data_IF_637091826943
#
_entry.id   IF_637091826943
#
_cell.length_a   1.000
_cell.length_b   1.000
_cell.length_c   1.000
_cell.angle_alpha   90.00
_cell.angle_beta   90.00
_cell.angle_gamma   90.00
#
_symmetry.space_group_name_H-M   'P 1'
#
loop_
_entity.id
_entity.type
_entity.pdbx_description
1 polymer ?
#
# COMPACT_ATOMS: atom_id res chain seq x y z
N UNK A 1 0.66 -22.48 21.04
CA UNK A 1 1.77 -21.37 21.79
C UNK A 1 1.08 -20.01 21.20
N UNK A 2 1.28 -19.88 19.52
CA UNK A 2 0.94 -18.62 18.96
C UNK A 2 -0.88 -18.17 19.55
N UNK A 3 -1.57 -18.83 19.53
CA UNK A 3 -3.02 -18.64 20.63
C UNK A 3 -2.99 -18.22 21.97
N UNK A 4 -2.08 -18.35 22.46
CA UNK A 4 -1.83 -18.07 23.93
C UNK A 4 -1.13 -16.45 23.86
N UNK A 5 -0.40 -16.00 23.27
CA UNK A 5 -0.01 -14.79 22.86
C UNK A 5 -0.86 -13.74 22.43
N UNK A 6 -1.73 -14.16 21.47
CA UNK A 6 -2.74 -13.07 20.89
C UNK A 6 -3.57 -13.07 21.84
N UNK A 7 -4.20 -13.90 22.45
CA UNK A 7 -5.35 -13.92 23.49
C UNK A 7 -4.80 -12.96 24.83
N UNK A 8 -3.45 -13.16 25.56
CA UNK A 8 -2.90 -12.01 26.08
C UNK A 8 -2.76 -10.82 25.46
N UNK A 9 -2.28 -10.41 24.35
CA UNK A 9 -1.78 -9.28 23.66
C UNK A 9 -3.23 -8.70 23.70
N UNK A 10 -4.50 -9.31 23.20
CA UNK A 10 -6.09 -8.77 23.18
C UNK A 10 -6.21 -8.22 24.39
N UNK A 11 -6.30 -9.09 25.27
CA UNK A 11 -6.22 -8.22 27.00
C UNK A 11 -5.61 -7.63 27.38
N UNK A 12 -4.09 -7.29 26.90
CA UNK A 12 -3.57 -6.22 27.11
C UNK A 12 -3.65 -4.94 26.22
N UNK A 13 -4.03 -5.16 24.33
CA UNK A 13 -4.99 -4.23 24.21
C UNK A 13 -5.67 -3.33 24.77
N UNK A 14 -6.75 -4.30 25.56
CA UNK A 14 -8.08 -3.64 26.08
C UNK A 14 -7.56 -2.35 27.27
N UNK A 15 -6.90 -3.15 28.17
CA UNK A 15 -6.08 -2.49 29.23
C UNK A 15 -5.63 -1.08 28.94
N UNK A 16 -4.71 -1.15 27.74
CA UNK A 16 -3.81 -0.27 27.09
C UNK A 16 -4.53 0.90 26.40
N UNK A 17 -4.41 0.46 24.86
CA UNK A 17 -4.15 1.29 23.77
C UNK A 17 -5.87 1.39 23.85
N UNK A 18 -6.38 0.54 24.03
CA UNK A 18 -8.41 0.29 23.73
C UNK A 18 -8.59 1.71 24.57
N UNK A 19 -8.18 1.62 26.24
CA UNK A 19 -8.43 2.26 26.46
C UNK A 19 -8.14 3.75 26.61
N UNK A 20 -7.03 4.27 26.20
CA UNK A 20 -6.54 5.30 25.49
C UNK A 20 -7.11 5.87 24.51
N UNK A 21 -8.00 5.19 23.32
CA UNK A 21 -8.91 5.68 22.71
C UNK A 21 -10.24 5.42 22.32
N UNK A 22 -10.34 4.97 23.92
CA UNK A 22 -11.68 4.77 24.13
C UNK A 22 -13.08 5.65 23.43
N UNK A 23 -12.67 6.59 23.47
CA UNK A 23 -13.54 7.97 23.44
C UNK A 23 -13.95 8.17 21.56
N UNK A 24 -12.81 7.74 20.96
CA UNK A 24 -12.56 7.76 19.92
C UNK A 24 -13.10 6.57 19.05
N UNK A 25 -13.37 5.32 19.39
CA UNK A 25 -13.76 3.95 19.30
C UNK A 25 -15.49 4.12 19.50
N UNK A 26 -15.62 4.25 21.16
CA UNK A 26 -17.19 5.00 20.60
C UNK A 26 -17.92 5.76 19.91
N UNK A 27 -16.88 6.73 19.29
CA UNK A 27 -17.78 7.89 18.24
C UNK A 27 -17.37 6.94 17.27
N UNK A 28 -16.54 6.06 16.61
CA UNK A 28 -16.28 5.29 15.39
C UNK A 28 -17.66 4.64 15.00
N UNK A 29 -17.77 3.88 16.78
CA UNK A 29 -19.03 3.21 17.04
C UNK A 29 -20.39 3.46 16.40
N UNK A 30 -20.34 4.62 16.92
CA UNK A 30 -21.30 5.30 16.61
C UNK A 30 -22.51 5.84 15.59
N UNK A 31 -21.04 6.46 14.88
CA UNK A 31 -21.51 7.33 13.61
C UNK A 31 -20.71 6.52 12.90
N UNK A 32 -20.20 5.53 12.45
CA UNK A 32 -19.26 4.99 11.41
C UNK A 32 -17.94 5.55 11.50
N UNK A 33 -17.20 4.90 9.99
CA UNK A 33 -16.04 5.03 9.64
C UNK A 33 -16.00 6.22 8.62
N UNK A 34 -15.24 7.33 9.30
CA UNK A 34 -14.57 8.92 7.90
C UNK A 34 -13.48 8.32 7.53
N UNK A 35 -12.60 7.83 6.97
CA UNK A 35 -10.86 7.61 7.12
C UNK A 35 -10.95 8.45 6.31
N UNK A 36 -9.29 9.46 6.47
CA UNK A 36 -8.79 10.58 5.82
C UNK A 36 -8.32 9.97 4.45
N UNK A 37 -8.03 8.82 4.65
CA UNK A 37 -7.16 8.18 3.44
C UNK A 37 -7.34 6.49 3.12
N UNK A 38 -7.24 6.08 2.05
CA UNK A 38 -6.98 4.62 1.32
C UNK A 38 -5.52 4.29 1.42
N UNK A 39 -5.22 3.62 2.47
CA UNK A 39 -3.50 2.59 2.07
C UNK A 39 -4.17 1.59 1.75
N UNK A 40 -2.90 1.37 0.65
CA UNK A 40 -3.00 0.10 -0.01
C UNK A 40 -1.49 -0.48 0.31
N UNK A 41 -0.88 -0.82 0.75
CA UNK A 41 0.11 -1.47 1.14
C UNK A 41 0.12 -3.17 1.08
N UNK A 42 1.81 -3.34 1.25
CA UNK A 42 1.95 -5.07 1.17
C UNK A 42 0.89 -6.04 2.32
N UNK A 43 0.99 -7.46 2.04
CA UNK A 43 0.71 -8.04 3.30
C UNK A 43 1.78 -8.41 3.92
N UNK A 44 3.16 -8.11 3.68
CA UNK A 44 4.17 -8.52 4.68
C UNK A 44 4.41 -8.48 5.89
N UNK A 45 4.60 -8.87 6.79
CA UNK A 45 4.03 -9.14 7.91
C UNK A 45 5.10 -8.05 9.10
N UNK A 46 6.01 -7.38 8.80
CA UNK A 46 6.96 -6.30 8.77
C UNK A 46 6.29 -4.48 8.12
N UNK A 47 5.10 -4.79 8.09
CA UNK A 47 4.23 -3.51 6.87
C UNK A 47 3.34 -3.74 7.77
N UNK A 48 2.89 -2.24 8.57
CA UNK A 48 2.40 -2.01 9.76
C UNK A 48 1.74 -0.81 9.20
N UNK A 49 0.83 -0.33 8.69
CA UNK A 49 0.09 0.92 8.27
C UNK A 49 0.20 1.73 9.51
N UNK A 50 -0.56 1.69 10.12
CA UNK A 50 -1.03 2.48 11.56
C UNK A 50 0.20 2.99 12.29
N UNK A 51 1.16 1.56 12.35
CA UNK A 51 2.18 2.15 13.33
C UNK A 51 3.42 3.09 11.77
N UNK A 52 3.10 2.53 11.41
CA UNK A 52 4.36 3.48 10.77
C UNK A 52 4.13 4.98 10.44
N UNK A 53 2.60 5.42 10.20
CA UNK A 53 1.92 6.25 10.22
C UNK A 53 2.40 7.30 11.21
N UNK A 54 1.64 6.37 12.75
CA UNK A 54 1.32 6.66 13.86
C UNK A 54 -0.36 7.54 13.77
N UNK A 55 -0.88 6.53 13.09
CA UNK A 55 -2.43 7.03 12.92
C UNK A 55 -3.64 6.53 13.53
N UNK A 56 -4.22 7.43 14.23
CA UNK A 56 -4.94 6.98 14.96
C UNK A 56 -6.46 5.92 14.43
N UNK A 57 -6.84 4.87 15.37
CA UNK A 57 -7.99 4.17 15.12
C UNK A 57 -8.93 5.13 14.42
N UNK A 58 -9.29 4.70 12.61
CA UNK A 58 -10.57 5.63 12.06
C UNK A 58 -9.75 6.52 10.84
N UNK A 59 -8.49 6.78 11.11
CA UNK A 59 -7.85 7.54 10.29
C UNK A 59 -7.46 6.88 8.90
N UNK A 60 -7.58 5.39 9.00
CA UNK A 60 -6.94 5.20 7.31
C UNK A 60 -7.84 4.12 7.30
N UNK A 61 -8.23 3.75 5.95
CA UNK A 61 -9.09 2.69 5.41
C UNK A 61 -7.97 1.73 4.76
N UNK A 62 -7.51 0.72 5.06
CA UNK A 62 -6.85 -0.17 4.56
C UNK A 62 -6.50 -1.38 3.77
N UNK A 63 -5.71 -1.57 2.81
CA UNK A 63 -5.93 -2.76 2.00
C UNK A 63 -4.47 -3.06 2.43
N UNK A 64 -4.37 -4.91 2.34
CA UNK A 64 -2.99 -4.83 2.55
C UNK A 64 -2.75 -6.48 1.26
N UNK A 65 -3.03 -6.54 0.34
CA UNK A 65 -2.08 -7.46 -0.93
C UNK A 65 -0.96 -7.94 -0.96
N UNK A 66 -0.69 -8.88 -1.53
CA UNK A 66 0.64 -9.77 -2.11
C UNK A 66 1.31 -8.56 -2.97
N UNK A 67 2.75 -7.36 -2.65
CA UNK A 67 3.53 -6.66 -3.28
C UNK A 67 2.44 -5.43 -3.94
N UNK A 68 1.31 -4.82 -2.69
CA UNK A 68 0.95 -4.00 -2.64
C UNK A 68 0.19 -3.31 -4.25
N UNK A 69 0.19 -4.39 -4.80
CA UNK A 69 -0.42 -4.22 -6.49
C UNK A 69 -1.93 -3.99 -6.58
N UNK A 70 -1.93 -3.26 -7.55
CA UNK A 70 -3.34 -2.26 -8.19
C UNK A 70 -3.31 -3.25 -9.36
N UNK A 71 -4.22 -4.29 -9.47
CA UNK A 71 -4.53 -4.19 -11.36
C UNK A 71 -5.69 -3.03 -11.44
N UNK A 72 -5.13 -3.43 -12.57
CA UNK A 72 -6.19 -2.11 -13.66
C UNK A 72 -7.81 -2.35 -13.89
N UNK A 73 -8.34 -1.27 -13.86
CA UNK A 73 -9.99 -1.65 -13.59
C UNK A 73 -10.48 -2.17 -15.07
N UNK A 74 -11.36 -3.30 -14.29
CA UNK A 74 -12.13 -4.43 -15.27
C UNK A 74 -13.38 -4.68 -15.15
N UNK A 75 -14.19 -3.91 -15.79
CA UNK A 75 -15.78 -4.07 -15.02
C UNK A 75 -16.01 -5.86 -15.77
N UNK A 76 -16.08 -6.73 -14.77
CA UNK A 76 -16.58 -8.08 -15.17
C UNK A 76 -17.23 -8.48 -13.81
N UNK A 77 -17.93 -9.60 -13.93
CA UNK A 77 -18.48 -10.16 -12.68
C UNK A 77 -18.00 -11.11 -11.68
N UNK A 78 -16.27 -10.67 -11.59
CA UNK A 78 -15.61 -11.69 -11.17
C UNK A 78 -15.18 -10.82 -9.88
N UNK A 79 -14.19 -11.86 -8.60
CA UNK A 79 -14.69 -10.94 -7.11
C UNK A 79 -13.00 -10.36 -7.15
N UNK A 80 -13.01 -9.06 -7.10
CA UNK A 80 -12.30 -8.72 -6.81
C UNK A 80 -11.76 -7.64 -5.61
N UNK A 81 -10.78 -8.17 -4.46
CA UNK A 81 -11.51 -7.57 -3.48
C UNK A 81 -10.64 -6.22 -3.13
N UNK A 82 -9.17 -6.22 -4.20
CA UNK A 82 -8.97 -4.96 -3.71
C UNK A 82 -9.96 -3.74 -4.94
N UNK A 83 -10.13 -4.25 -6.15
CA UNK A 83 -11.17 -3.01 -6.81
C UNK A 83 -12.30 -2.91 -5.95
N UNK A 84 -12.89 -4.04 -5.24
CA UNK A 84 -14.57 -3.34 -4.73
C UNK A 84 -13.45 -2.68 -3.26
N UNK A 85 -12.31 -2.71 -2.92
CA UNK A 85 -12.53 -1.84 -1.54
C UNK A 85 -11.80 -0.37 -2.14
N UNK A 86 -11.25 0.10 -3.19
CA UNK A 86 -11.27 0.94 -3.72
C UNK A 86 -12.35 1.93 -3.95
N UNK A 87 -13.14 1.28 -4.76
CA UNK A 87 -14.26 1.62 -5.42
C UNK A 87 -15.04 2.51 -3.83
N UNK A 88 -14.79 1.10 -2.64
CA UNK A 88 -15.67 1.86 -1.59
C UNK A 88 -14.96 2.89 -0.79
N UNK A 89 -13.97 2.81 -0.95
CA UNK A 89 -13.21 4.15 -0.14
C UNK A 89 -13.29 5.22 -0.98
N UNK A 90 -13.35 5.10 -2.53
CA UNK A 90 -13.53 6.72 -2.93
C UNK A 90 -15.19 7.31 -3.20
N UNK A 91 -15.64 6.41 -3.35
CA UNK A 91 -17.54 6.58 -3.63
C UNK A 91 -18.38 6.59 -1.91
N UNK A 92 -18.30 5.45 -1.92
CA UNK A 92 -18.72 5.59 -0.11
C UNK A 92 -18.33 6.32 0.68
N UNK A 93 -16.84 6.30 0.91
CA UNK A 93 -16.54 6.46 1.89
C UNK A 93 -15.78 8.25 1.91
N UNK A 94 -15.27 8.42 0.84
CA UNK A 94 -15.02 9.50 -0.19
C UNK A 94 -13.99 10.39 0.61
N UNK A 95 -12.89 8.87 0.62
CA UNK A 95 -12.03 9.41 0.81
C UNK A 95 -10.71 10.65 0.23
N UNK A 96 -9.98 11.51 0.62
CA UNK A 96 -9.05 13.25 0.52
C UNK A 96 -7.52 12.41 -0.27
N UNK A 97 -7.41 11.03 0.43
CA UNK A 97 -5.91 10.59 -0.18
C UNK A 97 -6.31 9.08 -0.87
N UNK A 98 -5.36 8.62 -1.49
CA UNK A 98 -4.87 7.24 -1.82
C UNK A 98 -3.84 7.18 -1.50
N UNK A 99 -2.73 6.32 -0.58
CA UNK A 99 -1.54 6.00 -0.93
C UNK A 99 -1.38 4.29 -0.98
N UNK A 100 -0.41 4.61 -2.17
CA UNK A 100 0.19 3.09 -2.41
C UNK A 100 1.54 2.86 -1.84
N UNK A 101 1.66 2.19 -0.83
CA UNK A 101 3.05 2.13 -0.26
C UNK A 101 3.54 0.62 -0.48
N UNK A 102 4.63 0.41 -1.12
CA UNK A 102 5.88 -0.39 -0.91
C UNK A 102 6.55 -0.70 -0.01
N UNK A 103 7.86 -1.34 -0.13
CA UNK A 103 8.85 -1.63 1.18
C UNK A 103 9.53 -2.02 0.27
N UNK A 104 11.35 -1.82 0.92
CA UNK A 104 12.41 -2.53 0.69
C UNK A 104 12.02 -4.00 0.69
N UNK A 105 13.37 -5.07 0.45
CA UNK A 105 13.44 -6.36 0.72
C UNK A 105 11.63 -7.34 0.22
N UNK A 106 11.01 -6.72 -0.51
CA UNK A 106 9.79 -6.97 -1.16
C UNK A 106 9.90 -8.63 -1.30
N UNK A 107 9.21 -9.78 -0.90
CA UNK A 107 9.15 -11.07 -1.58
C UNK A 107 8.73 -11.11 -2.49
N UNK A 108 7.54 -10.25 -2.76
CA UNK A 108 6.71 -10.34 -4.22
C UNK A 108 7.24 -9.90 -5.46
N UNK A 109 8.28 -8.90 -5.23
CA UNK A 109 9.11 -8.20 -6.05
C UNK A 109 10.69 -9.11 -6.17
N UNK A 110 11.06 -9.88 -4.83
CA UNK A 110 12.01 -11.21 -5.10
C UNK A 110 11.31 -12.37 -5.78
N UNK A 111 10.31 -12.39 -5.64
CA UNK A 111 9.48 -13.94 -6.62
C UNK A 111 9.22 -13.71 -8.15
N UNK A 112 8.94 -12.19 -8.30
CA UNK A 112 8.78 -11.80 -9.64
C UNK A 112 10.59 -11.82 -10.70
N UNK A 113 11.51 -12.00 -9.82
CA UNK A 113 12.75 -11.78 -10.52
C UNK A 113 13.10 -13.00 -10.62
N UNK A 114 12.94 -14.03 -9.25
CA UNK A 114 13.53 -15.52 -9.47
C UNK A 114 12.23 -16.40 -9.83
N UNK A 115 11.55 -15.91 -10.27
CA UNK A 115 10.46 -16.91 -10.85
C UNK A 115 9.49 -18.09 -10.25
N UNK A 116 9.47 -17.96 -8.74
CA UNK A 116 9.51 -18.35 -7.67
C UNK A 116 8.61 -19.35 -7.54
N UNK A 117 7.40 -18.79 -8.24
CA UNK A 117 6.16 -19.43 -8.39
C UNK A 117 6.06 -19.80 -9.56
N UNK A 118 6.70 -19.94 -10.66
CA UNK A 118 6.01 -20.54 -12.13
C UNK A 118 6.03 -22.01 -12.19
N UNK A 119 6.61 -22.74 -11.22
CA UNK A 119 6.83 -24.00 -11.31
C UNK A 119 5.81 -24.74 -10.39
N UNK A 120 5.40 -24.12 -9.43
CA UNK A 120 4.21 -24.49 -7.86
C UNK A 120 2.85 -24.67 -8.73
N UNK A 121 2.45 -25.69 -8.38
CA UNK A 121 0.79 -25.56 -8.76
C UNK A 121 -0.06 -24.93 -8.17
N UNK A 122 0.08 -24.97 -6.47
CA UNK A 122 -0.47 -24.58 -5.47
C UNK A 122 -0.57 -22.95 -5.48
N UNK A 123 0.51 -22.41 -6.29
CA UNK A 123 0.50 -20.76 -6.90
C UNK A 123 -0.21 -20.32 -7.74
N UNK A 124 -1.08 -20.99 -8.15
CA UNK A 124 -2.44 -20.71 -9.44
C UNK A 124 -2.58 -18.78 -9.28
N UNK A 125 -2.91 -18.37 -8.28
CA UNK A 125 -3.91 -17.10 -7.74
C UNK A 125 -2.07 -16.57 -7.82
N UNK A 126 -1.49 -16.71 -7.29
CA UNK A 126 -0.31 -15.90 -6.55
C UNK A 126 0.65 -15.35 -7.92
N UNK A 127 0.86 -16.40 -8.94
CA UNK A 127 1.49 -16.64 -10.10
C UNK A 127 0.67 -15.54 -10.89
N UNK A 128 -0.54 -15.43 -11.01
CA UNK A 128 -1.29 -14.67 -11.80
C UNK A 128 -1.04 -13.02 -11.36
N UNK A 129 -1.68 -13.11 -9.92
CA UNK A 129 -1.53 -11.89 -9.35
C UNK A 129 -0.16 -10.98 -9.15
N UNK A 130 1.48 -11.82 -9.41
CA UNK A 130 2.37 -11.79 -9.03
C UNK A 130 2.60 -10.55 -11.16
N UNK A 131 2.10 -11.15 -11.83
CA UNK A 131 2.56 -10.22 -13.16
C UNK A 131 2.25 -8.93 -13.46
N UNK A 132 1.27 -8.39 -12.41
CA UNK A 132 1.05 -7.01 -12.27
C UNK A 132 2.49 -6.08 -12.17
N UNK A 133 3.67 -7.02 -11.36
CA UNK A 133 4.75 -6.64 -11.32
C UNK A 133 5.88 -6.70 -12.33
N UNK A 134 5.36 -7.22 -13.83
CA UNK A 134 6.59 -7.42 -15.11
C UNK A 134 6.47 -6.16 -15.50
N UNK A 135 6.13 -5.18 -15.37
CA UNK A 135 6.25 -3.92 -16.34
C UNK A 135 7.22 -3.53 -15.38
N UNK A 136 7.25 -3.00 -14.30
CA UNK A 136 8.02 -2.32 -13.72
C UNK A 136 9.73 -3.30 -13.52
N UNK A 137 9.54 -4.72 -13.46
CA UNK A 137 10.66 -5.23 -13.84
C UNK A 137 11.14 -5.57 -15.41
N UNK A 138 10.55 -5.02 -16.20
CA UNK A 138 11.08 -5.17 -17.21
C UNK A 138 11.71 -3.49 -17.68
N UNK A 139 10.93 -2.87 -17.10
CA UNK A 139 11.56 -1.47 -16.93
C UNK A 139 12.78 -1.09 -15.92
N UNK A 140 13.24 -1.78 -14.84
CA UNK A 140 13.96 -2.04 -14.02
C UNK A 140 15.85 -2.58 -14.46
N UNK A 141 15.52 -4.08 -15.34
CA UNK A 141 16.06 -4.39 -16.09
C UNK A 141 16.77 -3.41 -17.65
N UNK A 142 15.64 -2.84 -18.15
CA UNK A 142 16.21 -1.74 -19.39
C UNK A 142 17.11 -0.88 -18.39
N UNK A 143 16.82 -0.44 -17.63
CA UNK A 143 17.59 0.73 -16.66
C UNK A 143 19.16 0.23 -16.49
N UNK A 144 18.79 -0.81 -15.73
CA UNK A 144 20.68 -1.20 -15.20
C UNK A 144 20.64 -2.53 -15.54
N UNK A 145 20.29 -3.03 -16.58
CA UNK A 145 20.76 -4.22 -17.45
C UNK A 145 20.51 -5.36 -16.72
N UNK A 146 20.71 -6.82 -17.71
CA UNK A 146 20.46 -8.22 -16.49
C UNK A 146 21.90 -8.53 -15.84
N UNK A 147 22.75 -7.53 -16.23
CA UNK A 147 23.85 -8.26 -15.17
C UNK A 147 23.94 -7.55 -13.83
N UNK A 148 23.26 -6.65 -13.50
CA UNK A 148 22.95 -5.38 -12.35
C UNK A 148 22.96 -6.35 -10.81
N UNK A 149 23.92 -6.50 -9.66
CA UNK A 149 23.44 -6.62 -8.84
C UNK A 149 21.41 -6.93 -8.19
N UNK A 150 21.45 -8.00 -7.97
CA UNK A 150 20.05 -8.33 -7.90
C UNK A 150 19.45 -7.81 -6.67
N UNK A 151 20.02 -7.29 -5.81
CA UNK A 151 19.08 -6.01 -4.29
C UNK A 151 19.24 -4.85 -5.36
N UNK A 152 19.96 -4.42 -6.21
CA UNK A 152 20.04 -3.20 -6.55
C UNK A 152 18.67 -3.14 -7.57
N UNK A 153 18.57 -4.35 -8.28
CA UNK A 153 17.46 -4.32 -9.33
C UNK A 153 16.05 -4.47 -8.70
N UNK A 154 16.09 -5.15 -7.41
CA UNK A 154 15.00 -5.07 -6.25
C UNK A 154 14.55 -4.22 -5.74
N UNK A 155 15.44 -3.53 -5.58
CA UNK A 155 14.99 -1.93 -4.87
C UNK A 155 14.66 -0.99 -6.06
N UNK A 156 14.96 -1.11 -7.51
CA UNK A 156 14.50 -0.42 -8.32
C UNK A 156 13.07 -0.53 -8.99
N UNK A 157 13.09 -2.41 -9.15
CA UNK A 157 11.62 -2.58 -9.17
C UNK A 157 10.77 -2.31 -8.19
N UNK A 158 11.00 -2.23 -6.90
CA UNK A 158 9.86 -2.34 -5.57
C UNK A 158 9.40 -0.48 -5.97
N UNK A 159 10.54 0.32 -6.32
CA UNK A 159 10.11 1.81 -6.90
C UNK A 159 8.79 1.79 -8.11
N UNK A 160 9.69 1.53 -9.26
CA UNK A 160 9.19 1.47 -10.26
C UNK A 160 7.50 0.45 -10.25
N UNK A 161 7.23 -0.19 -9.40
CA UNK A 161 5.70 -1.34 -9.27
C UNK A 161 5.44 0.00 -8.66
N UNK A 162 5.42 0.34 -7.79
CA UNK A 162 4.96 1.77 -6.92
C UNK A 162 4.04 2.72 -8.19
N UNK A 163 5.00 3.58 -8.84
CA UNK A 163 4.71 4.13 -9.53
C UNK A 163 3.24 3.56 -10.80
N UNK A 164 3.51 2.00 -11.49
CA UNK A 164 2.96 1.60 -12.20
C UNK A 164 1.50 1.57 -11.25
N UNK A 165 1.71 1.29 -10.10
CA UNK A 165 0.48 0.91 -9.30
C UNK A 165 -0.35 2.08 -9.28
N UNK A 166 0.26 3.80 -9.45
CA UNK A 166 -0.44 4.74 -9.47
C UNK A 166 -1.05 4.77 -10.61
N UNK A 167 -0.45 4.44 -12.08
CA UNK A 167 -0.73 4.68 -12.94
C UNK A 167 -2.09 3.55 -12.92
N UNK A 168 -2.15 2.85 -12.63
CA UNK A 168 -3.05 1.97 -12.78
C UNK A 168 -4.03 2.08 -12.34
N UNK A 169 -4.12 2.80 -10.56
CA UNK A 169 -5.52 3.13 -10.26
C UNK A 169 -6.14 4.74 -11.00
N UNK A 170 -4.97 5.23 -11.92
CA UNK A 170 -5.98 5.97 -12.33
C UNK A 170 -6.56 5.53 -13.68
N UNK A 171 -6.80 4.22 -13.81
CA UNK A 171 -7.41 3.17 -15.15
C UNK A 171 -8.89 3.28 -14.58
N UNK A 172 -9.18 3.55 -12.88
CA UNK A 172 -10.50 3.16 -12.31
C UNK A 172 -10.88 4.73 -12.29
N UNK A 173 -12.27 4.93 -13.29
CA UNK A 173 -13.27 5.68 -13.50
C UNK A 173 -13.66 7.37 -12.56
N UNK A 174 -13.50 6.27 -11.18
CA UNK A 174 -14.27 6.70 -9.96
C UNK A 174 -12.72 7.46 -9.74
N UNK A 175 -11.92 6.96 -9.44
CA UNK A 175 -10.40 7.67 -8.99
C UNK A 175 -10.16 8.74 -10.12
N UNK A 176 -10.08 8.41 -11.17
CA UNK A 176 -9.69 9.43 -12.27
C UNK A 176 -10.43 10.71 -12.35
N UNK A 177 -11.78 10.80 -12.34
CA UNK A 177 -12.80 11.22 -11.89
C UNK A 177 -12.14 12.70 -11.16
N UNK A 178 -11.78 11.90 -9.91
CA UNK A 178 -11.69 13.00 -8.76
C UNK A 178 -10.42 13.38 -8.61
N UNK A 179 -9.59 12.48 -9.12
CA UNK A 179 -7.93 13.37 -9.16
C UNK A 179 -8.07 14.39 -10.42
N UNK A 180 -8.83 14.36 -11.17
CA UNK A 180 -9.21 15.26 -12.09
C UNK A 180 -9.36 16.45 -12.22
N UNK A 181 -10.13 16.80 -10.90
CA UNK A 181 -11.10 17.71 -10.34
C UNK A 181 -10.38 18.48 -9.23
N UNK A 182 -9.35 17.73 -8.86
CA UNK A 182 -8.32 18.23 -7.54
C UNK A 182 -8.97 17.88 -6.06
N UNK A 183 -10.24 17.22 -6.30
CA UNK A 183 -10.60 16.39 -5.33
C UNK A 183 -10.02 15.49 -4.32
N UNK A 184 -9.43 14.24 -4.76
CA UNK A 184 -8.48 13.22 -4.36
C UNK A 184 -7.17 13.39 -4.86
N UNK A 185 -6.44 13.25 -3.82
CA UNK A 185 -4.49 13.25 -4.22
C UNK A 185 -4.00 11.62 -3.88
N UNK A 186 -3.23 11.37 -4.77
CA UNK A 186 -2.76 9.75 -5.32
C UNK A 186 -1.61 9.76 -4.76
N UNK A 187 -0.76 9.42 -4.35
CA UNK A 187 0.42 9.08 -3.42
C UNK A 187 1.20 7.96 -3.61
N UNK A 188 2.39 7.69 -4.13
CA UNK A 188 3.59 6.56 -3.72
C UNK A 188 4.33 6.70 -2.79
N UNK A 189 4.65 6.18 -2.17
CA UNK A 189 5.43 5.74 -0.72
C UNK A 189 6.41 4.03 -1.22
N UNK A 190 7.84 4.49 -0.65
CA UNK A 190 8.36 3.74 -0.13
C UNK A 190 8.86 3.07 1.00
N UNK A 191 8.64 2.71 2.04
CA UNK A 191 8.59 2.34 3.10
C UNK A 191 10.18 1.59 3.23
N UNK A 192 10.89 1.99 4.11
CA UNK A 192 12.04 0.99 4.13
C UNK A 192 12.50 0.31 5.44
N UNK A 193 12.17 -1.22 5.52
CA UNK A 193 11.91 -1.63 6.90
C UNK A 193 13.05 -1.71 7.86
N UNK A 194 14.45 -1.15 7.02
CA UNK A 194 15.57 -1.41 7.99
C UNK A 194 16.10 0.01 8.71
N UNK A 195 15.46 0.98 8.13
CA UNK A 195 16.06 1.98 8.82
C UNK A 195 14.72 3.23 9.33
N UNK A 196 12.79 2.55 8.74
CA UNK A 196 11.67 2.42 9.12
C UNK A 196 11.58 4.05 8.52
N UNK A 197 11.98 4.74 7.45
CA UNK A 197 12.19 5.62 7.09
C UNK A 197 11.28 5.46 5.21
N UNK A 198 10.90 6.67 5.00
CA UNK A 198 9.73 7.07 4.15
C UNK A 198 9.77 7.70 2.86
N UNK A 199 10.46 7.55 1.76
CA UNK A 199 10.30 7.77 0.31
C UNK A 199 9.05 8.11 -0.23
N UNK A 200 8.50 9.73 -0.94
CA UNK A 200 7.84 9.72 -1.57
C UNK A 200 8.02 10.06 -2.69
N UNK A 201 7.44 9.50 -3.69
CA UNK A 201 7.44 9.79 -5.31
C UNK A 201 6.78 11.25 -5.61
N UNK A 202 7.65 12.06 -6.26
CA UNK A 202 7.59 13.51 -6.40
C UNK A 202 7.48 13.26 -8.10
N UNK A 203 6.02 13.27 -8.49
CA UNK A 203 5.55 13.46 -10.14
C UNK A 203 6.14 15.00 -10.84
N UNK A 204 6.69 15.68 -10.58
CA UNK A 204 7.30 16.87 -10.62
C UNK A 204 8.39 16.83 -11.56
N UNK A 205 9.57 15.93 -10.36
CA UNK A 205 10.58 15.39 -11.16
C UNK A 205 10.93 14.34 -11.07
N UNK A 206 10.03 13.14 -11.23
CA UNK A 206 9.81 11.43 -11.46
C UNK A 206 10.88 10.81 -10.32
N UNK A 207 11.40 11.35 -9.08
CA UNK A 207 12.07 10.97 -8.18
C UNK A 207 11.08 10.28 -6.85
N UNK A 208 11.91 9.66 -6.02
CA UNK A 208 11.63 9.15 -4.52
C UNK A 208 12.43 10.34 -4.15
N UNK A 209 11.92 10.80 -2.87
CA UNK A 209 12.53 11.89 -1.98
C UNK A 209 12.12 11.86 -0.59
N UNK A 210 13.02 12.26 0.27
CA UNK A 210 12.46 11.17 1.81
C UNK A 210 11.17 12.43 2.25
N UNK A 211 10.53 11.68 2.55
CA UNK A 211 8.85 12.34 3.19
C UNK A 211 9.28 13.72 4.07
N UNK A 212 10.09 13.14 4.81
CA UNK A 212 11.08 14.54 5.74
C UNK A 212 11.34 15.85 5.26
N UNK A 213 11.43 15.39 3.85
CA UNK A 213 11.96 16.71 2.90
C UNK A 213 10.74 17.61 2.23
N UNK A 214 9.40 16.75 2.90
CA UNK A 214 8.28 17.68 2.49
C UNK A 214 8.22 18.82 3.18
N UNK A 215 7.83 20.32 3.10
CA UNK A 215 7.53 20.80 3.53
C UNK A 215 6.13 21.12 4.43
N UNK A 216 5.78 20.31 5.72
CA UNK A 216 4.73 20.26 6.17
C UNK A 216 4.52 21.31 7.11
N UNK A 217 3.60 22.25 6.30
CA UNK A 217 2.90 22.94 7.65
C UNK A 217 2.21 23.05 8.88
N UNK A 218 2.75 23.27 9.55
CA UNK A 218 2.17 22.63 10.94
C UNK A 218 0.81 23.31 10.92
N UNK A 219 -0.17 22.12 10.65
CA UNK A 219 -1.52 22.29 11.17
C UNK A 219 -1.37 21.39 12.56
N UNK A 220 -2.03 22.34 13.68
CA UNK A 220 -1.74 21.47 15.01
C UNK A 220 -2.20 20.29 15.48
N UNK A 221 -1.39 19.77 16.23
CA UNK A 221 -1.11 18.30 15.96
C UNK A 221 -2.42 17.68 17.24
#
# INVERSE_FOLDING_TARGET
>A
MVHNNMILGNELFQKSFFKAYEKEFLQLSQKGQAPKALYIGCSDSRVLPNLITQSAPGDLFVIRNVGNFVAPYKPDEDFHSTASAIEYAVTVLEVKSIIVCGHTKCGAIEAIHKKSCENNPELVHTKTWLTLGDSAKSQAILALGLKADPETLYRLTEKLSVVSQLENLLTYPSVKKRVDSGDIAIHGWIYDIESGEIEYYDPEISQFIHLSSLKVEEEEL
#
